data_IF_065269568526
#
_entry.id   IF_065269568526
#
_cell.length_a   1.000
_cell.length_b   1.000
_cell.length_c   1.000
_cell.angle_alpha   90.00
_cell.angle_beta   90.00
_cell.angle_gamma   90.00
#
_symmetry.space_group_name_H-M   'P 1'
#
loop_
_entity.id
_entity.type
_entity.pdbx_description
1 polymer ?
#
# COMPACT_ATOMS: atom_id res chain seq x y z
N UNK A 1 4.97 -5.81 14.25
CA UNK A 1 5.13 -6.10 16.14
C UNK A 1 6.52 -6.76 15.90
N UNK A 2 7.04 -6.25 17.21
CA UNK A 2 8.52 -6.97 17.47
C UNK A 2 8.10 -8.16 18.29
N UNK A 3 9.64 -8.86 18.34
CA UNK A 3 9.44 -10.35 19.47
C UNK A 3 9.83 -9.74 21.07
N UNK A 4 9.46 -9.90 21.82
CA UNK A 4 9.83 -9.79 23.51
C UNK A 4 9.85 -11.27 23.64
N UNK A 5 11.19 -11.19 24.48
CA UNK A 5 11.19 -13.01 25.24
C UNK A 5 11.18 -14.13 23.99
N UNK A 6 11.90 -14.50 23.63
CA UNK A 6 11.24 -16.45 23.27
C UNK A 6 12.29 -16.03 21.59
N UNK A 7 11.92 -18.26 21.60
CA UNK A 7 12.30 -18.15 19.60
C UNK A 7 11.25 -18.30 18.89
N UNK A 8 10.04 -17.73 19.45
CA UNK A 8 8.70 -17.03 18.30
C UNK A 8 9.19 -15.90 17.66
N UNK A 9 9.66 -16.26 16.21
CA UNK A 9 8.95 -17.36 15.59
C UNK A 9 9.76 -16.48 13.42
N UNK A 10 11.09 -16.87 13.11
CA UNK A 10 11.32 -16.78 12.22
C UNK A 10 10.17 -17.22 11.32
N UNK A 11 9.73 -16.64 10.17
CA UNK A 11 9.11 -17.04 8.92
C UNK A 11 9.90 -17.98 8.47
N UNK A 12 10.08 -19.77 8.42
CA UNK A 12 10.76 -20.38 7.70
C UNK A 12 10.81 -20.49 6.68
N UNK A 13 11.62 -20.72 5.36
CA UNK A 13 11.45 -20.69 4.32
C UNK A 13 10.48 -21.39 3.38
N UNK A 14 10.40 -22.90 4.64
CA UNK A 14 8.60 -23.44 4.40
C UNK A 14 7.67 -23.50 4.36
N UNK A 15 7.18 -22.16 4.85
CA UNK A 15 6.07 -21.15 5.56
C UNK A 15 6.25 -20.31 3.34
N UNK A 16 7.02 -19.58 3.24
CA UNK A 16 6.94 -18.69 1.67
C UNK A 16 7.07 -19.45 0.73
N UNK A 17 7.95 -21.05 0.81
CA UNK A 17 7.85 -21.77 0.06
C UNK A 17 6.53 -22.66 -0.34
N UNK A 18 5.56 -22.37 1.23
CA UNK A 18 4.22 -23.71 0.79
C UNK A 18 3.20 -22.55 0.39
N UNK A 19 3.26 -20.99 0.54
CA UNK A 19 2.27 -20.19 0.08
C UNK A 19 2.32 -20.15 -1.50
N UNK A 20 3.75 -19.82 -2.03
CA UNK A 20 3.89 -19.89 -4.07
C UNK A 20 3.33 -21.49 -3.59
N UNK A 21 2.87 -22.23 -3.68
CA UNK A 21 2.28 -23.61 -4.27
C UNK A 21 1.13 -23.89 -3.85
N UNK A 22 0.34 -22.50 -2.90
CA UNK A 22 -1.35 -22.92 -2.06
C UNK A 22 -1.39 -21.07 -2.67
N UNK A 23 -1.74 -20.54 -3.69
CA UNK A 23 -2.29 -19.43 -3.98
C UNK A 23 -3.97 -19.47 -2.99
N UNK A 24 -4.15 -18.51 -3.12
CA UNK A 24 -5.29 -18.38 -2.32
C UNK A 24 -6.40 -18.31 -3.53
N UNK A 25 -7.46 -18.87 -2.29
CA UNK A 25 -8.84 -18.95 -3.69
C UNK A 25 -9.41 -17.90 -4.47
N UNK A 26 -9.53 -17.82 -5.69
CA UNK A 26 -10.12 -16.40 -6.58
C UNK A 26 -10.96 -15.79 -5.47
N UNK A 27 -11.28 -14.35 -5.57
CA UNK A 27 -12.76 -13.49 -4.80
C UNK A 27 -13.67 -13.85 -5.78
N UNK A 28 -14.39 -14.21 -5.05
CA UNK A 28 -16.17 -13.78 -5.64
C UNK A 28 -16.57 -12.92 -5.09
N UNK A 29 -16.88 -12.24 -4.12
CA UNK A 29 -17.44 -10.79 -3.66
C UNK A 29 -17.08 -10.28 -4.32
N UNK A 30 -19.16 -9.44 -5.17
CA UNK A 30 -18.70 -8.59 -5.97
C UNK A 30 -18.38 -7.08 -5.29
N UNK A 31 -17.75 -6.29 -5.87
CA UNK A 31 -17.76 -4.77 -5.79
C UNK A 31 -19.09 -3.92 -6.53
N UNK A 32 -19.51 -4.79 -6.65
CA UNK A 32 -20.95 -3.64 -7.74
C UNK A 32 -21.44 -2.68 -6.39
N UNK A 33 -21.72 -1.11 -7.08
CA UNK A 33 -21.77 -0.33 -6.40
C UNK A 33 -20.72 0.64 -5.56
N UNK A 34 -19.71 -0.06 -5.61
CA UNK A 34 -18.62 0.31 -4.57
C UNK A 34 -17.27 0.51 -6.01
N UNK A 35 -16.26 1.72 -4.70
CA UNK A 35 -15.48 2.61 -5.42
C UNK A 35 -14.28 2.23 -4.63
N UNK A 36 -13.30 1.20 -5.32
CA UNK A 36 -12.22 0.71 -4.78
C UNK A 36 -10.88 1.67 -5.13
N UNK A 37 -9.81 2.04 -4.34
CA UNK A 37 -8.67 2.28 -4.57
C UNK A 37 -7.55 1.47 -4.21
N UNK A 38 -6.43 1.44 -5.26
CA UNK A 38 -5.37 0.48 -4.69
C UNK A 38 -4.29 1.26 -5.28
N UNK A 39 -3.12 1.38 -4.25
CA UNK A 39 -1.92 1.90 -4.91
C UNK A 39 -0.73 1.10 -5.04
N UNK A 40 0.48 0.91 -5.60
CA UNK A 40 1.32 0.45 -6.01
C UNK A 40 0.95 -0.44 -7.64
N UNK A 41 0.12 -0.14 -7.82
CA UNK A 41 -0.47 -1.15 -9.22
C UNK A 41 0.76 -1.62 -10.46
N UNK A 42 1.82 -0.93 -10.15
CA UNK A 42 2.94 -0.89 -11.34
C UNK A 42 3.29 -2.54 -11.89
N UNK A 43 3.44 -3.18 -10.46
CA UNK A 43 3.85 -4.65 -10.75
C UNK A 43 3.23 -5.16 -9.40
N UNK A 44 3.84 -6.44 -8.77
CA UNK A 44 3.62 -7.50 -7.81
C UNK A 44 2.03 -6.82 -7.55
N UNK A 45 1.95 -7.35 -6.23
CA UNK A 45 0.34 -7.69 -5.51
C UNK A 45 -0.25 -6.93 -5.65
N UNK A 46 0.01 -5.27 -5.82
CA UNK A 46 -0.83 -4.59 -5.91
C UNK A 46 -1.53 -4.64 -7.65
N UNK A 47 -0.42 -4.99 -8.33
CA UNK A 47 -1.05 -5.15 -9.81
C UNK A 47 -2.27 -6.30 -10.19
N UNK A 48 -2.01 -7.43 -9.24
CA UNK A 48 -2.85 -8.36 -9.27
C UNK A 48 -4.14 -7.80 -9.03
N UNK A 49 -4.20 -7.40 -7.80
CA UNK A 49 -5.31 -6.83 -7.49
C UNK A 49 -5.95 -6.02 -7.96
N UNK A 50 -5.74 -4.73 -8.55
CA UNK A 50 -6.06 -3.96 -9.68
C UNK A 50 -6.31 -4.84 -10.82
N UNK A 51 -5.65 -6.00 -11.46
CA UNK A 51 -5.90 -6.83 -12.43
C UNK A 51 -7.53 -7.79 -12.37
N UNK A 52 -7.57 -7.98 -11.00
CA UNK A 52 -8.74 -9.32 -10.48
C UNK A 52 -10.14 -8.34 -9.83
N UNK A 53 -10.21 -7.03 -9.06
CA UNK A 53 -11.04 -6.08 -8.88
C UNK A 53 -11.89 -6.12 -10.17
N UNK A 54 -11.65 -5.67 -10.88
CA UNK A 54 -12.74 -5.28 -12.33
C UNK A 54 -13.63 -6.45 -12.89
N UNK A 55 -12.91 -7.89 -12.81
CA UNK A 55 -14.23 -8.66 -12.69
C UNK A 55 -15.21 -8.74 -12.02
N UNK A 56 -14.83 -8.05 -11.07
CA UNK A 56 -15.69 -7.97 -9.65
C UNK A 56 -17.26 -6.67 -9.68
N UNK A 57 -17.05 -5.96 -10.97
CA UNK A 57 -17.97 -5.20 -11.37
C UNK A 57 -18.06 -3.90 -10.44
N UNK A 58 -16.83 -3.37 -9.93
CA UNK A 58 -17.00 -2.20 -9.31
C UNK A 58 -17.34 -1.07 -10.05
N UNK A 59 -18.21 -0.49 -9.18
CA UNK A 59 -18.59 0.78 -9.77
C UNK A 59 -17.27 1.74 -10.03
N UNK A 60 -16.31 1.85 -9.74
CA UNK A 60 -15.26 2.60 -9.84
C UNK A 60 -14.04 1.92 -9.17
N UNK A 61 -12.81 1.99 -10.61
CA UNK A 61 -11.66 1.68 -9.53
C UNK A 61 -10.38 2.52 -9.66
N UNK A 62 -9.94 3.21 -8.39
CA UNK A 62 -8.86 4.29 -8.67
C UNK A 62 -7.06 3.68 -8.25
N UNK A 63 -6.62 3.28 -9.42
CA UNK A 63 -5.05 2.94 -9.07
C UNK A 63 -4.20 4.10 -9.10
N UNK A 64 -3.54 4.01 -8.15
CA UNK A 64 -2.39 4.38 -7.80
C UNK A 64 -1.15 4.45 -8.26
N UNK A 65 -0.47 5.24 -8.94
CA UNK A 65 0.88 4.83 -9.58
C UNK A 65 1.62 5.25 -9.64
N UNK A 66 3.07 5.10 -9.67
CA UNK A 66 4.72 6.58 -9.51
C UNK A 66 4.91 6.95 -10.93
N UNK A 67 4.90 6.05 -11.97
CA UNK A 67 4.97 6.42 -13.10
C UNK A 67 3.79 6.45 -13.78
N UNK A 68 2.91 7.44 -14.63
CA UNK A 68 1.64 6.97 -15.28
C UNK A 68 1.43 6.82 -16.58
N UNK A 69 2.90 6.13 -17.25
CA UNK A 69 2.50 5.55 -18.03
C UNK A 69 2.32 4.34 -18.52
N UNK A 70 3.31 3.43 -17.02
CA UNK A 70 3.32 2.37 -16.67
C UNK A 70 1.60 1.87 -16.20
N UNK A 71 0.86 3.30 -15.81
CA UNK A 71 -0.55 2.17 -14.86
C UNK A 71 -1.47 2.42 -16.43
N UNK A 72 -1.36 3.12 -17.32
CA UNK A 72 -2.13 3.22 -18.51
C UNK A 72 -1.62 2.16 -19.25
N UNK A 73 -0.55 1.26 -19.37
CA UNK A 73 -0.45 0.36 -19.94
C UNK A 73 -0.67 -1.36 -19.09
N UNK A 74 -0.77 -0.84 -17.88
CA UNK A 74 -1.42 -1.77 -16.86
C UNK A 74 -2.92 -2.06 -17.21
N UNK A 75 -3.76 -0.26 -16.90
CA UNK A 75 -4.79 -0.32 -17.56
C UNK A 75 -5.39 -1.35 -18.81
N UNK A 76 -4.29 -0.67 -19.76
CA UNK A 76 -4.95 -1.36 -21.00
C UNK A 76 -5.11 -3.33 -20.79
N UNK A 77 -3.83 -3.40 -20.48
CA UNK A 77 -4.14 -4.94 -19.87
C UNK A 77 -4.83 -5.80 -19.62
N UNK A 78 -5.36 -4.82 -18.29
CA UNK A 78 -6.73 -5.15 -17.38
C UNK A 78 -8.05 -5.48 -18.70
N UNK A 79 -7.51 -4.26 -19.08
CA UNK A 79 -9.17 -3.67 -20.25
C UNK A 79 -9.69 -5.20 -21.04
N UNK A 80 -8.17 -5.64 -21.80
CA UNK A 80 -8.32 -6.68 -23.04
C UNK A 80 -8.44 -8.20 -21.86
N UNK A 81 -8.44 -8.26 -20.60
CA UNK A 81 -8.85 -9.49 -19.81
C UNK A 81 -10.37 -9.30 -19.94
N UNK A 82 -11.14 -8.63 -19.06
CA UNK A 82 -12.03 -8.04 -18.58
C UNK A 82 -12.87 -6.92 -19.88
N UNK A 83 -12.97 -7.58 -20.66
CA UNK A 83 -13.51 -7.22 -22.17
C UNK A 83 -15.15 -7.01 -21.71
N UNK A 84 -15.72 -7.05 -20.61
CA UNK A 84 -17.10 -6.61 -20.11
C UNK A 84 -17.32 -5.80 -19.13
N UNK A 85 -16.00 -4.58 -19.31
CA UNK A 85 -16.36 -3.69 -18.57
C UNK A 85 -15.52 -2.03 -19.51
N UNK A 86 -16.39 -1.37 -19.41
CA UNK A 86 -16.38 0.28 -19.70
C UNK A 86 -14.78 0.80 -19.19
N UNK A 87 -14.01 1.42 -20.37
CA UNK A 87 -12.55 1.97 -19.95
C UNK A 87 -12.79 3.11 -18.56
N UNK A 88 -13.80 3.62 -18.81
CA UNK A 88 -13.83 4.51 -17.51
C UNK A 88 -14.27 4.22 -16.10
N UNK A 89 -14.31 2.80 -16.10
CA UNK A 89 -14.57 2.68 -14.86
C UNK A 89 -13.07 2.41 -14.17
N UNK A 90 -11.96 2.22 -14.53
CA UNK A 90 -10.61 2.58 -14.20
C UNK A 90 -9.97 3.87 -14.45
N UNK A 91 -10.18 4.35 -13.35
CA UNK A 91 -8.88 6.20 -13.10
C UNK A 91 -7.23 5.61 -12.75
N UNK A 92 -6.73 6.13 -13.66
CA UNK A 92 -5.33 6.00 -12.75
C UNK A 92 -4.97 7.27 -12.31
N UNK A 93 -4.33 7.39 -11.42
CA UNK A 93 -3.50 8.92 -10.80
C UNK A 93 -1.95 8.63 -10.50
N UNK A 94 -1.04 9.63 -11.05
CA UNK A 94 -0.01 9.76 -10.70
C UNK A 94 0.50 9.76 -8.77
N UNK A 95 1.01 8.96 -8.21
CA UNK A 95 1.89 8.90 -6.67
C UNK A 95 2.43 8.49 -6.67
N UNK A 96 3.66 9.36 -5.71
CA UNK A 96 5.24 9.23 -5.78
C UNK A 96 5.39 9.30 -3.65
N UNK A 97 5.64 8.32 -3.20
CA UNK A 97 5.18 8.38 -2.07
C UNK A 97 6.30 8.61 -1.35
N UNK A 98 7.28 9.11 -2.29
CA UNK A 98 8.81 10.22 -1.50
C UNK A 98 8.59 11.21 -1.23
N UNK A 99 7.41 11.90 -1.95
CA UNK A 99 7.02 13.07 -1.68
C UNK A 99 5.30 13.32 -0.91
N UNK A 100 5.72 14.63 -0.06
CA UNK A 100 4.43 14.37 0.22
C UNK A 100 3.31 15.24 -0.25
N UNK A 101 4.12 16.25 -0.93
CA UNK A 101 3.36 17.14 -2.08
C UNK A 101 2.71 16.36 -2.98
N UNK A 102 3.41 15.08 -3.56
CA UNK A 102 2.79 14.53 -4.33
C UNK A 102 1.71 13.38 -3.68
N UNK A 103 1.71 13.08 -2.69
CA UNK A 103 1.33 12.74 -1.92
C UNK A 103 -0.14 13.32 -2.08
N UNK A 104 -0.44 14.07 -1.33
CA UNK A 104 -1.35 15.37 -1.27
C UNK A 104 -2.25 15.76 -2.50
N UNK A 105 -1.66 15.86 -3.55
CA UNK A 105 -1.78 15.99 -5.00
C UNK A 105 -3.01 15.07 -5.63
N UNK A 106 -2.66 13.82 -5.45
CA UNK A 106 -3.11 12.12 -5.86
C UNK A 106 -4.74 12.51 -4.90
N UNK A 107 -4.24 12.30 -3.56
CA UNK A 107 -5.70 12.15 -2.47
C UNK A 107 -6.60 13.43 -3.00
N UNK A 108 -5.83 14.79 -3.57
CA UNK A 108 -6.70 15.88 -3.96
C UNK A 108 -7.99 15.04 -5.38
N UNK A 109 -6.54 14.49 -6.21
CA UNK A 109 -7.27 13.72 -7.53
C UNK A 109 -8.49 12.85 -6.92
N UNK A 110 -8.31 12.10 -6.06
CA UNK A 110 -9.18 10.77 -5.80
C UNK A 110 -10.65 11.83 -5.11
N UNK A 111 -10.19 12.68 -4.12
CA UNK A 111 -11.68 13.48 -3.36
C UNK A 111 -12.27 14.24 -4.65
N UNK A 112 -11.52 14.73 -5.88
CA UNK A 112 -12.47 15.45 -7.00
C UNK A 112 -13.05 14.61 -7.91
N UNK A 113 -12.72 13.08 -8.14
CA UNK A 113 -13.19 12.21 -8.71
C UNK A 113 -14.41 11.07 -8.15
N UNK A 114 -14.47 11.23 -6.74
CA UNK A 114 -15.47 10.25 -6.17
C UNK A 114 -16.10 11.18 -5.03
N UNK A 115 -17.16 11.00 -4.31
CA UNK A 115 -17.83 11.38 -3.54
C UNK A 115 -17.91 10.20 -2.18
N UNK A 116 -17.20 8.86 -2.54
CA UNK A 116 -17.31 8.01 -1.56
C UNK A 116 -16.29 6.86 -2.17
N UNK A 117 -16.14 6.20 -1.33
CA UNK A 117 -14.54 5.27 -1.09
C UNK A 117 -14.93 4.44 0.36
N UNK A 118 -15.46 3.10 -0.80
CA UNK A 118 -15.67 1.57 -0.10
C UNK A 118 -14.40 0.52 0.66
N UNK A 119 -13.16 1.11 -0.13
CA UNK A 119 -12.08 0.35 0.16
C UNK A 119 -10.89 0.85 -0.36
N UNK A 120 -9.71 0.74 0.54
CA UNK A 120 -8.56 1.84 0.11
C UNK A 120 -7.42 0.61 0.47
N UNK A 121 -6.91 0.25 -0.61
CA UNK A 121 -5.73 -1.10 -0.08
C UNK A 121 -4.53 -0.20 -0.81
N UNK A 122 -3.65 0.04 -0.09
CA UNK A 122 -2.54 0.93 0.30
C UNK A 122 -1.33 0.06 0.28
N UNK A 123 -1.04 -0.16 -0.84
CA UNK A 123 0.35 -1.29 -1.52
C UNK A 123 1.12 -0.39 -1.82
N UNK A 124 2.12 0.24 -0.61
CA UNK A 124 3.41 0.76 -1.34
C UNK A 124 4.13 0.11 -0.34
N UNK A 125 5.47 -0.33 -0.67
CA UNK A 125 7.13 -0.32 -0.37
C UNK A 125 8.29 0.04 -1.22
N UNK A 126 9.10 0.23 -0.53
CA UNK A 126 10.00 0.20 -0.67
C UNK A 126 11.23 -0.67 0.29
N UNK A 127 11.89 -1.37 -0.13
CA UNK A 127 13.29 -2.06 0.46
C UNK A 127 15.07 -1.44 0.00
N UNK A 128 15.21 -0.59 1.08
CA UNK A 128 16.12 -0.09 0.47
C UNK A 128 17.52 -0.35 1.72
N UNK A 129 18.77 -1.78 1.40
CA UNK A 129 19.67 -1.97 2.32
C UNK A 129 20.07 -1.03 3.25
N UNK A 130 20.28 0.39 2.35
CA UNK A 130 21.06 1.38 3.21
C UNK A 130 20.27 2.99 2.75
N UNK A 131 20.59 3.55 4.24
CA UNK A 131 19.71 5.10 4.31
C UNK A 131 19.88 5.55 2.88
N UNK A 132 18.51 5.91 2.55
CA UNK A 132 18.48 6.79 1.23
C UNK A 132 17.73 8.22 1.57
N UNK A 133 18.18 9.04 1.93
CA UNK A 133 17.32 10.45 1.92
C UNK A 133 16.61 11.07 1.05
N UNK A 134 15.53 11.20 1.06
CA UNK A 134 14.09 11.61 -0.16
C UNK A 134 14.23 13.36 0.56
N UNK A 135 13.17 13.45 0.01
CA UNK A 135 12.70 14.93 0.03
C UNK A 135 12.30 15.49 1.54
N UNK A 136 12.61 16.51 2.23
CA UNK A 136 12.74 16.64 3.76
C UNK A 136 13.71 16.11 4.34
N UNK A 137 14.91 15.49 4.02
CA UNK A 137 15.69 14.31 4.95
C UNK A 137 15.17 13.03 5.52
N UNK A 138 13.93 12.74 4.96
CA UNK A 138 13.58 10.90 5.46
C UNK A 138 14.42 10.21 4.94
N UNK A 139 14.51 8.88 5.27
CA UNK A 139 15.27 7.78 4.82
C UNK A 139 13.71 7.04 4.20
N UNK A 140 14.05 7.05 2.63
CA UNK A 140 13.25 6.08 1.55
C UNK A 140 12.32 5.52 2.06
N UNK A 141 13.01 4.47 3.23
CA UNK A 141 11.76 3.36 4.03
C UNK A 141 10.57 3.78 4.69
N UNK A 142 11.29 4.54 5.57
CA UNK A 142 10.27 4.66 6.61
C UNK A 142 9.40 5.88 6.45
N UNK A 143 9.73 6.58 5.09
CA UNK A 143 8.66 7.65 3.90
C UNK A 143 7.95 7.27 3.60
N UNK A 144 8.44 5.85 2.68
CA UNK A 144 7.71 5.58 1.94
C UNK A 144 6.40 4.66 2.52
N UNK A 145 6.91 3.70 3.51
CA UNK A 145 5.93 2.23 4.14
C UNK A 145 5.58 3.24 5.18
N UNK A 146 5.64 3.99 5.99
CA UNK A 146 5.13 4.19 7.27
C UNK A 146 4.34 5.91 7.04
N UNK A 147 5.07 6.89 6.79
CA UNK A 147 4.65 8.03 6.85
C UNK A 147 3.92 8.46 5.86
N UNK A 148 4.22 8.30 4.47
CA UNK A 148 3.21 8.65 3.32
C UNK A 148 2.01 7.39 2.84
N UNK A 149 2.36 6.64 3.61
CA UNK A 149 0.69 5.64 3.39
C UNK A 149 0.18 6.12 4.40
N UNK A 150 0.59 6.67 5.80
CA UNK A 150 -0.23 7.42 6.46
C UNK A 150 -0.98 8.34 6.09
N UNK A 151 0.10 9.06 5.73
CA UNK A 151 -1.03 10.23 4.94
C UNK A 151 -2.10 9.84 4.19
N UNK A 152 -1.43 9.37 3.38
CA UNK A 152 -3.00 8.93 2.13
C UNK A 152 -3.89 8.25 2.96
N UNK A 153 -3.71 7.67 4.05
CA UNK A 153 -4.69 6.54 4.76
C UNK A 153 -5.57 8.18 5.51
N UNK A 154 -5.04 8.65 6.00
CA UNK A 154 -5.68 10.10 6.77
C UNK A 154 -6.70 10.73 5.86
N UNK A 155 -6.15 11.38 4.98
CA UNK A 155 -6.21 12.02 3.96
C UNK A 155 -7.88 11.78 3.20
N UNK A 156 -7.89 10.21 3.22
CA UNK A 156 -9.35 9.57 2.74
C UNK A 156 -9.98 9.58 3.69
N UNK A 157 -9.87 10.15 5.10
CA UNK A 157 -10.72 9.60 5.75
C UNK A 157 -12.53 10.25 5.34
N UNK A 158 -12.59 11.21 5.10
CA UNK A 158 -13.72 12.29 4.66
C UNK A 158 -14.46 11.47 3.66
N UNK A 159 -13.28 10.49 2.76
CA UNK A 159 -14.17 10.10 1.64
C UNK A 159 -14.87 8.27 2.31
N UNK A 160 -13.91 7.97 3.09
CA UNK A 160 -14.40 6.23 3.72
C UNK A 160 -15.36 6.79 4.95
N UNK A 161 -15.05 7.69 5.55
CA UNK A 161 -16.50 8.27 6.81
C UNK A 161 -18.28 8.35 5.73
N UNK A 162 -17.65 8.84 4.52
CA UNK A 162 -19.27 8.71 3.91
C UNK A 162 -19.72 7.80 3.00
N UNK A 163 -19.36 6.30 3.73
CA UNK A 163 -19.58 4.96 3.31
C UNK A 163 -19.47 4.04 4.25
N UNK A 164 -20.89 3.96 5.16
CA UNK A 164 -21.04 2.78 5.80
C UNK A 164 -20.15 1.40 5.89
N UNK A 165 -19.35 0.90 6.33
CA UNK A 165 -18.42 -0.61 6.17
C UNK A 165 -17.76 -0.18 5.13
N UNK A 166 -16.75 1.09 5.20
CA UNK A 166 -15.84 1.27 4.40
C UNK A 166 -14.54 0.65 5.05
N UNK A 167 -13.40 -0.08 4.25
CA UNK A 167 -12.44 -0.19 4.65
C UNK A 167 -10.97 0.55 4.38
N UNK A 168 -10.13 0.56 5.44
CA UNK A 168 -8.46 1.22 4.67
C UNK A 168 -7.73 0.01 5.01
N UNK A 169 -6.76 -1.00 4.18
CA UNK A 169 -5.73 -1.69 4.43
C UNK A 169 -4.71 -1.92 3.95
N UNK A 170 -3.44 -1.46 5.04
CA UNK A 170 -2.39 -1.53 4.98
C UNK A 170 -1.64 -2.67 4.70
N UNK A 171 -1.06 -2.87 3.62
CA UNK A 171 -0.34 -4.11 2.87
C UNK A 171 0.79 -4.02 3.88
N UNK A 172 1.23 -4.60 4.65
CA UNK A 172 2.58 -5.06 5.34
C UNK A 172 3.42 -6.13 4.85
N UNK A 173 4.54 -6.39 5.41
CA UNK A 173 5.35 -7.40 4.97
C UNK A 173 5.49 -8.19 6.57
N UNK A 174 5.71 -9.59 5.81
CA UNK A 174 6.18 -10.60 6.99
C UNK A 174 7.04 -10.46 7.77
N UNK A 175 8.05 -9.66 6.97
CA UNK A 175 9.23 -9.33 7.54
C UNK A 175 9.15 -8.51 8.90
N UNK A 176 8.20 -7.66 9.37
CA UNK A 176 7.91 -7.29 10.90
C UNK A 176 8.02 -8.77 11.71
N UNK A 177 7.77 -10.25 11.82
CA UNK A 177 7.58 -11.37 11.74
C UNK A 177 9.48 -11.51 12.75
N UNK A 178 10.42 -10.71 11.67
CA UNK A 178 11.95 -10.88 11.97
C UNK A 178 12.63 -9.85 13.15
N UNK A 179 11.58 -8.94 13.23
CA UNK A 179 12.33 -8.17 14.09
C UNK A 179 12.30 -8.43 15.81
N UNK A 180 13.24 -8.31 16.42
CA UNK A 180 13.82 -9.05 17.80
C UNK A 180 14.03 -7.64 18.54
N UNK A 181 13.42 -7.57 19.97
CA UNK A 181 13.72 -6.81 20.63
C UNK A 181 15.48 -6.35 20.88
N UNK A 182 16.14 -6.68 20.58
CA UNK A 182 17.15 -6.51 20.18
C UNK A 182 17.78 -5.92 18.64
N UNK A 183 17.28 -5.38 18.05
CA UNK A 183 16.67 -4.68 16.58
C UNK A 183 16.37 -3.61 16.93
N UNK A 184 15.90 -3.28 17.95
CA UNK A 184 15.26 -1.81 18.52
C UNK A 184 15.47 -1.99 19.76
N UNK A 185 16.61 -2.32 20.31
CA UNK A 185 16.90 -2.45 21.60
C UNK A 185 16.90 -0.79 22.07
N UNK A 186 17.45 0.39 21.37
CA UNK A 186 17.51 1.81 21.98
C UNK A 186 16.67 2.52 22.07
N UNK A 187 14.97 1.84 21.46
CA UNK A 187 13.86 2.22 21.57
C UNK A 187 13.27 1.90 23.00
N UNK A 188 13.69 0.96 23.31
CA UNK A 188 13.22 -0.11 24.61
C UNK A 188 13.96 0.59 26.07
N UNK A 189 15.18 0.68 25.83
CA UNK A 189 16.14 1.30 26.93
C UNK A 189 16.17 2.66 27.20
N UNK A 190 16.05 3.51 26.01
CA UNK A 190 15.99 4.59 26.44
C UNK A 190 14.72 5.03 26.87
N UNK A 191 13.48 5.61 27.09
CA UNK A 191 12.51 5.91 26.98
C UNK A 191 11.91 7.54 26.19
N UNK A 192 13.13 8.22 26.44
CA UNK A 192 13.34 9.71 25.58
C UNK A 192 13.54 9.81 24.02
N UNK A 193 13.94 8.39 24.00
CA UNK A 193 13.89 7.75 22.10
C UNK A 193 13.06 7.71 21.27
N UNK A 194 13.49 8.72 20.54
CA UNK A 194 12.25 9.61 19.11
C UNK A 194 12.25 8.21 18.43
N UNK A 195 11.20 7.43 18.28
CA UNK A 195 11.07 6.17 17.40
C UNK A 195 11.76 6.87 15.72
N UNK A 196 11.18 7.94 15.73
CA UNK A 196 10.85 8.55 14.17
C UNK A 196 12.43 8.90 13.86
N UNK A 197 13.27 9.73 14.79
CA UNK A 197 14.78 9.96 14.50
C UNK A 197 15.64 8.27 14.34
N UNK A 198 15.12 7.61 15.38
CA UNK A 198 15.87 6.06 15.21
C UNK A 198 15.76 5.35 13.99
N UNK A 199 14.85 5.65 13.56
CA UNK A 199 14.31 5.34 11.80
C UNK A 199 14.74 5.94 10.80
N UNK A 200 15.28 7.53 11.04
CA UNK A 200 15.42 8.36 10.31
C UNK A 200 17.31 8.21 10.23
N UNK A 201 18.18 7.43 11.10
CA UNK A 201 19.47 7.94 11.12
C UNK A 201 20.32 7.39 9.93
N UNK A 202 21.01 8.10 10.05
CA UNK A 202 21.76 7.57 8.44
C UNK A 202 23.08 6.96 8.87
N UNK A 203 23.15 6.75 10.37
CA UNK A 203 24.20 5.70 10.83
C UNK A 203 24.05 4.19 10.92
N UNK A 204 22.88 3.94 10.84
CA UNK A 204 21.97 2.61 10.79
C UNK A 204 22.37 2.04 9.40
#
# INVERSE_FOLDING_TARGET
MVQFNGPHGKIPVAYLRRGSYNPPAEPTTTFEGKTVLVTGCSSGIGYQAAKKIPALSPMKLIIGIRIISKGEAAKAQILVQVSSIDSSIIEAYPIDHTSFDSVTKFVDAVKRSTQTLDSAILYVGAANSKYEPVEGGWDTTIKVNVLSAALVAMELLPLLRATPGSASEFVNSISYCNVTSEDVAPLIDEPSASALEFFNDPSR
#
